data_IF_376830249299
#
_entry.id   IF_376830249299
#
_cell.length_a   1.000
_cell.length_b   1.000
_cell.length_c   1.000
_cell.angle_alpha   90.00
_cell.angle_beta   90.00
_cell.angle_gamma   90.00
#
_symmetry.space_group_name_H-M   'P 1'
#
loop_
_entity.id
_entity.type
_entity.pdbx_description
1 polymer ?
#
# COMPACT_ATOMS: atom_id res chain seq x y z
N UNK A 1 -10.27 -18.24 8.94
CA UNK A 1 -10.34 -16.91 9.03
C UNK A 1 -8.81 -16.55 9.49
N UNK A 2 -8.20 -15.50 8.38
CA UNK A 2 -7.26 -15.21 8.36
C UNK A 2 -6.50 -13.61 8.16
N UNK A 3 -5.87 -13.54 9.92
CA UNK A 3 -5.98 -12.42 9.89
C UNK A 3 -5.16 -11.52 9.15
N UNK A 4 -4.38 -10.52 9.53
CA UNK A 4 -3.38 -9.37 8.69
C UNK A 4 -1.86 -10.49 8.62
N UNK A 5 -2.03 -10.43 7.30
CA UNK A 5 -0.53 -11.10 7.03
C UNK A 5 -0.05 -10.21 6.27
N UNK A 6 1.67 -10.14 5.90
CA UNK A 6 2.22 -9.34 5.16
C UNK A 6 2.22 -10.18 3.97
N UNK A 7 2.15 -9.51 2.53
CA UNK A 7 1.62 -9.89 0.86
C UNK A 7 2.39 -9.26 -0.09
N UNK A 8 3.09 -9.56 -1.05
CA UNK A 8 3.54 -9.05 -2.22
C UNK A 8 1.97 -8.48 -2.99
N UNK A 9 2.36 -7.68 -3.83
CA UNK A 9 1.27 -6.43 -4.51
C UNK A 9 0.94 -7.42 -5.51
N UNK A 10 2.40 -7.44 -6.02
CA UNK A 10 2.59 -8.33 -7.78
C UNK A 10 2.33 -9.89 -7.54
N UNK A 11 3.13 -10.61 -6.81
CA UNK A 11 2.51 -12.12 -7.19
C UNK A 11 1.93 -12.77 -6.04
N UNK A 12 1.33 -12.17 -5.64
CA UNK A 12 0.54 -12.58 -3.87
C UNK A 12 1.46 -13.60 -2.58
N UNK A 13 2.08 -13.66 -2.94
CA UNK A 13 3.34 -14.57 -1.71
C UNK A 13 3.32 -13.80 -0.91
N UNK A 14 3.07 -14.44 0.53
CA UNK A 14 3.21 -14.24 1.75
C UNK A 14 4.57 -13.87 2.32
N UNK A 15 4.79 -12.88 3.25
CA UNK A 15 6.08 -12.79 3.92
C UNK A 15 6.13 -12.60 5.48
N UNK A 16 6.91 -12.72 5.91
CA UNK A 16 7.45 -12.48 7.58
C UNK A 16 7.78 -11.17 7.72
N UNK A 17 8.20 -10.29 6.58
CA UNK A 17 9.13 -9.07 7.19
C UNK A 17 8.71 -7.73 6.19
N UNK A 18 8.62 -6.91 6.38
CA UNK A 18 8.05 -5.47 5.44
C UNK A 18 9.26 -5.27 4.36
N UNK A 19 8.85 -4.98 3.19
CA UNK A 19 10.80 -5.09 2.25
C UNK A 19 9.88 -5.08 1.16
N UNK A 20 11.06 -5.54 0.48
CA UNK A 20 10.71 -5.89 -1.56
C UNK A 20 10.62 -7.60 -1.10
N UNK A 21 9.70 -8.26 -2.27
CA UNK A 21 8.95 -9.26 -2.23
C UNK A 21 10.51 -10.63 -2.83
N UNK A 22 11.01 -10.91 -1.24
CA UNK A 22 11.54 -12.37 -2.11
C UNK A 22 11.76 -13.13 -3.27
N UNK A 23 10.10 -13.44 -3.15
CA UNK A 23 9.83 -14.17 -4.53
C UNK A 23 10.09 -13.62 -5.75
N UNK A 24 9.47 -12.59 -6.21
CA UNK A 24 10.00 -11.87 -7.50
C UNK A 24 10.68 -10.61 -7.62
N UNK A 25 11.13 -9.77 -6.44
CA UNK A 25 11.76 -8.86 -6.58
C UNK A 25 11.52 -7.76 -7.34
N UNK A 26 10.09 -7.56 -7.69
CA UNK A 26 9.62 -6.58 -8.36
C UNK A 26 8.39 -5.64 -7.61
N UNK A 27 7.95 -6.52 -6.40
CA UNK A 27 6.50 -5.60 -5.63
C UNK A 27 7.51 -5.23 -4.25
N UNK A 28 6.63 -3.76 -3.77
CA UNK A 28 6.70 -3.96 -2.09
C UNK A 28 5.74 -5.07 -1.72
N UNK A 29 6.10 -6.22 -0.42
CA UNK A 29 5.34 -6.65 0.81
C UNK A 29 4.48 -5.37 1.59
N UNK A 30 3.14 -5.48 1.57
CA UNK A 30 2.36 -4.44 2.17
C UNK A 30 1.43 -5.46 3.11
N UNK A 31 0.71 -4.90 4.29
CA UNK A 31 0.04 -6.08 4.75
C UNK A 31 -1.31 -5.83 4.10
N UNK A 32 -1.85 -7.46 4.78
CA UNK A 32 -3.06 -7.67 3.52
C UNK A 32 -4.09 -8.37 4.81
N UNK A 33 -5.47 -7.80 5.18
CA UNK A 33 -6.43 -8.45 5.95
C UNK A 33 -7.19 -8.98 4.70
N UNK A 34 -7.06 -10.51 5.03
CA UNK A 34 -8.09 -11.86 4.50
C UNK A 34 -9.34 -11.99 4.95
N UNK A 35 -9.66 -11.49 6.30
CA UNK A 35 -11.02 -11.12 6.47
C UNK A 35 -12.05 -11.00 5.98
N UNK A 36 -11.64 -10.16 4.73
CA UNK A 36 -12.64 -9.30 4.35
C UNK A 36 -12.40 -9.99 2.70
N UNK A 37 -13.89 -9.82 1.83
CA UNK A 37 -13.98 -10.29 0.34
C UNK A 37 -13.70 -9.02 -0.86
N UNK A 38 -13.22 -8.58 -1.08
CA UNK A 38 -11.73 -10.05 -2.00
C UNK A 38 -10.60 -10.00 -1.58
N UNK A 39 -10.40 -9.07 0.14
CA UNK A 39 -9.47 -9.10 0.77
C UNK A 39 -9.06 -7.16 0.77
N UNK A 40 -8.33 -6.95 1.62
CA UNK A 40 -8.49 -5.48 2.17
C UNK A 40 -6.54 -5.22 2.08
N UNK A 41 -5.91 -4.06 1.15
CA UNK A 41 -4.89 -4.46 1.61
C UNK A 41 -4.65 -3.02 2.44
N UNK A 42 -3.74 -3.13 3.48
CA UNK A 42 -3.63 -1.67 4.80
C UNK A 42 -2.27 -0.80 5.08
N UNK A 43 -2.45 0.12 5.28
CA UNK A 43 -0.97 1.02 5.42
C UNK A 43 -0.34 0.82 6.46
N UNK A 44 -0.89 -0.14 7.44
CA UNK A 44 -0.15 -0.91 8.90
C UNK A 44 -0.65 -1.87 9.44
N UNK A 45 -0.35 -2.20 10.34
CA UNK A 45 -0.06 -3.80 10.53
C UNK A 45 -1.26 -4.11 11.40
N UNK A 46 -2.96 -2.73 11.03
CA UNK A 46 -4.25 -3.35 12.29
C UNK A 46 -4.99 -3.12 11.32
N UNK A 47 -5.66 -3.60 10.96
CA UNK A 47 -7.02 -3.42 9.99
C UNK A 47 -7.81 -2.68 10.82
N UNK A 48 -8.56 -1.12 9.96
CA UNK A 48 -9.11 -0.41 10.35
C UNK A 48 -10.60 -0.68 10.50
N UNK A 49 -11.55 -1.70 9.85
CA UNK A 49 -12.44 -2.49 9.50
C UNK A 49 -13.12 -3.31 10.62
N UNK A 50 -12.01 -4.47 10.51
CA UNK A 50 -12.06 -5.58 11.69
C UNK A 50 -11.69 -5.72 12.87
N UNK A 51 -10.51 -4.84 12.87
CA UNK A 51 -9.67 -4.94 13.97
C UNK A 51 -8.38 -5.92 14.36
N UNK A 52 -8.46 -6.62 13.38
CA UNK A 52 -7.74 -8.03 13.21
C UNK A 52 -5.93 -7.02 13.32
N UNK A 53 -4.71 -7.73 13.70
CA UNK A 53 -3.73 -6.91 13.82
C UNK A 53 -2.67 -8.14 13.20
N UNK A 54 -1.46 -7.62 12.68
CA UNK A 54 -0.01 -8.75 12.05
C UNK A 54 0.27 -9.22 13.44
N UNK A 55 0.60 -10.78 13.07
CA UNK A 55 1.49 -11.22 14.16
C UNK A 55 0.81 -11.48 15.16
N UNK A 56 -1.07 -11.42 15.75
CA UNK A 56 -1.67 -12.27 16.63
C UNK A 56 -1.72 -13.59 15.95
N UNK A 57 -1.38 -14.17 16.27
CA UNK A 57 -1.14 -15.93 16.17
C UNK A 57 -2.12 -15.75 16.98
N UNK A 58 -3.59 -16.07 16.12
CA UNK A 58 -4.76 -16.65 17.07
C UNK A 58 -4.89 -17.27 17.72
N UNK A 59 -4.67 -17.19 19.08
CA UNK A 59 -4.73 -17.79 20.49
C UNK A 59 -5.33 -19.31 19.75
N UNK A 60 -4.08 -20.58 19.63
CA UNK A 60 -4.50 -21.49 19.37
C UNK A 60 -5.92 -21.70 20.10
N UNK A 61 -6.74 -22.55 19.67
CA UNK A 61 -8.06 -22.65 20.39
C UNK A 61 -7.60 -23.89 21.44
N UNK A 62 -7.91 -23.51 23.05
CA UNK A 62 -6.88 -24.15 24.07
C UNK A 62 -7.57 -25.22 23.44
N UNK A 63 -6.85 -26.50 23.73
CA UNK A 63 -7.51 -28.12 23.37
C UNK A 63 -8.82 -27.90 24.64
N UNK A 64 -9.96 -28.41 23.55
CA UNK A 64 -10.81 -28.34 24.72
C UNK A 64 -10.94 -29.08 26.02
N UNK A 65 -10.46 -29.14 26.99
CA UNK A 65 -10.10 -29.39 28.36
C UNK A 65 -11.15 -30.75 27.88
N UNK A 66 -10.29 -31.84 28.32
CA UNK A 66 -10.88 -33.07 28.23
C UNK A 66 -11.36 -33.16 29.48
N UNK A 67 -12.98 -33.62 29.69
CA UNK A 67 -13.95 -33.36 30.57
C UNK A 67 -13.29 -35.02 31.32
N UNK A 68 -12.21 -35.19 32.44
CA UNK A 68 -12.38 -36.28 33.14
C UNK A 68 -13.78 -36.88 33.65
N UNK A 69 -14.45 -37.83 32.70
CA UNK A 69 -15.48 -38.00 33.52
C UNK A 69 -15.80 -38.21 34.78
N UNK A 70 -15.86 -37.60 35.14
CA UNK A 70 -16.49 -37.73 36.78
C UNK A 70 -17.91 -37.88 37.18
N UNK A 71 -17.92 -39.24 37.13
CA UNK A 71 -18.92 -40.12 37.80
C UNK A 71 -19.58 -39.41 38.58
N UNK A 72 -20.46 -38.54 38.72
CA UNK A 72 -22.00 -38.02 39.99
C UNK A 72 -21.83 -39.22 40.26
N UNK A 73 -22.94 -39.66 41.79
CA UNK A 73 -24.34 -39.41 42.31
C UNK A 73 -24.53 -37.98 43.53
N UNK A 74 -25.13 -37.48 42.94
CA UNK A 74 -26.37 -37.12 43.43
C UNK A 74 -26.12 -36.26 45.09
N UNK A 75 -27.62 -34.90 44.78
CA UNK A 75 -28.14 -34.84 46.45
C UNK A 75 -27.78 -33.45 46.88
N UNK A 76 -28.46 -32.11 46.52
CA UNK A 76 -28.21 -30.96 47.37
C UNK A 76 -29.01 -29.35 47.03
N UNK A 77 -30.18 -29.82 47.37
CA UNK A 77 -31.31 -28.75 47.55
C UNK A 77 -30.90 -27.39 47.95
N UNK A 78 -31.96 -26.47 47.17
CA UNK A 78 -32.04 -24.99 47.92
C UNK A 78 -31.08 -23.83 46.98
N UNK A 79 -32.62 -22.88 46.67
CA UNK A 79 -32.98 -21.38 46.72
C UNK A 79 -32.34 -20.43 46.21
N UNK A 80 -33.82 -19.43 46.01
CA UNK A 80 -33.34 -18.39 45.19
C UNK A 80 -32.51 -17.51 45.38
N UNK A 81 -31.81 -16.16 44.86
CA UNK A 81 -32.38 -14.76 45.04
C UNK A 81 -31.33 -13.97 43.55
N UNK A 82 -31.77 -13.25 42.68
CA UNK A 82 -32.09 -11.91 42.86
C UNK A 82 -31.05 -11.34 42.65
N UNK A 83 -30.90 -10.28 41.25
CA UNK A 83 -30.49 -8.92 41.04
C UNK A 83 -30.54 -8.81 39.42
N UNK A 84 -31.31 -8.39 38.97
CA UNK A 84 -32.31 -6.92 38.91
C UNK A 84 -31.06 -5.70 38.22
N UNK A 85 -31.42 -5.36 37.01
CA UNK A 85 -31.26 -4.19 35.92
C UNK A 85 -30.21 -3.67 36.02
N UNK A 86 -30.01 -3.18 35.29
CA UNK A 86 -29.55 -1.83 35.28
C UNK A 86 -29.36 -1.13 32.91
N UNK A 87 -30.16 -0.33 32.57
CA UNK A 87 -30.25 -0.16 31.84
C UNK A 87 -29.84 1.59 31.35
N UNK A 88 -29.00 2.13 29.99
CA UNK A 88 -29.06 3.32 29.89
C UNK A 88 -27.46 3.29 28.20
N UNK A 89 -27.87 4.43 27.80
CA UNK A 89 -28.72 4.77 27.03
C UNK A 89 -28.77 5.25 25.50
N UNK A 90 -29.70 5.47 24.81
CA UNK A 90 -29.94 6.23 23.41
C UNK A 90 -30.06 7.65 23.75
N UNK A 91 -29.35 8.93 22.49
CA UNK A 91 -29.21 10.14 22.18
C UNK A 91 -27.79 10.49 22.28
N UNK A 92 -27.65 11.59 21.42
CA UNK A 92 -28.96 12.28 20.47
C UNK A 92 -28.38 12.51 18.64
N UNK A 93 -29.17 13.02 17.74
CA UNK A 93 -29.34 13.04 16.94
C UNK A 93 -29.22 14.59 17.41
N UNK A 94 -29.21 15.43 16.05
CA UNK A 94 -29.18 16.63 15.46
C UNK A 94 -27.88 17.75 15.14
N UNK A 95 -28.75 19.07 14.39
CA UNK A 95 -28.76 19.24 12.88
C UNK A 95 -27.67 20.44 12.75
N UNK A 96 -27.71 20.12 11.03
CA UNK A 96 -26.96 21.60 10.83
C UNK A 96 -26.98 22.14 8.97
N UNK A 97 -28.14 22.24 8.76
CA UNK A 97 -28.33 22.90 7.58
C UNK A 97 -27.46 24.52 7.44
N UNK A 98 -27.03 24.35 6.29
CA UNK A 98 -26.37 25.55 5.91
C UNK A 98 -26.81 25.51 4.26
N UNK A 99 -27.76 26.64 3.75
CA UNK A 99 -27.96 26.85 2.35
C UNK A 99 -27.16 27.31 1.47
N UNK A 100 -27.44 27.01 0.20
CA UNK A 100 -27.01 27.71 -0.71
C UNK A 100 -27.34 29.24 -1.10
N UNK A 101 -26.24 29.48 -1.75
CA UNK A 101 -26.60 30.51 -2.79
C UNK A 101 -26.34 30.14 -4.56
N UNK A 102 -27.34 30.73 -4.69
CA UNK A 102 -27.75 30.60 -6.66
C UNK A 102 -27.34 31.84 -6.75
N UNK A 103 -26.41 31.93 -8.61
CA UNK A 103 -26.14 32.85 -9.15
C UNK A 103 -25.19 32.74 -10.03
N UNK A 104 -24.64 33.11 -11.09
CA UNK A 104 -25.63 33.07 -12.48
C UNK A 104 -24.33 32.68 -13.54
N UNK A 105 -25.39 32.58 -14.91
CA UNK A 105 -24.67 32.83 -16.47
C UNK A 105 -25.05 34.06 -17.27
N UNK A 106 -24.56 34.92 -18.23
CA UNK A 106 -23.21 34.39 -18.79
C UNK A 106 -22.61 36.19 -18.85
N UNK A 107 -21.33 36.65 -19.87
CA UNK A 107 -21.60 36.43 -20.91
C UNK A 107 -20.25 36.28 -22.12
N UNK A 108 -20.93 35.73 -23.09
CA UNK A 108 -19.22 35.45 -23.98
C UNK A 108 -18.93 37.11 -24.44
N UNK A 109 -17.81 37.59 -24.87
CA UNK A 109 -17.52 38.08 -25.95
C UNK A 109 -16.51 37.95 -26.76
N UNK A 110 -16.82 37.85 -28.27
CA UNK A 110 -16.09 37.95 -29.36
C UNK A 110 -14.96 38.69 -29.21
N UNK A 111 -13.81 38.19 -29.78
CA UNK A 111 -12.82 39.06 -30.21
C UNK A 111 -12.36 38.67 -31.26
N UNK A 112 -12.84 38.73 -32.80
CA UNK A 112 -12.07 38.79 -34.07
C UNK A 112 -11.27 39.31 -34.01
N UNK A 113 -9.98 38.76 -34.02
CA UNK A 113 -8.72 39.12 -34.33
C UNK A 113 -7.72 38.75 -35.51
N UNK A 114 -7.26 39.33 -35.95
CA UNK A 114 -7.02 39.42 -37.07
C UNK A 114 -5.98 38.31 -37.89
N UNK A 115 -6.14 38.05 -39.15
CA UNK A 115 -5.76 36.47 -39.29
C UNK A 115 -4.07 36.80 -40.28
N UNK A 116 -3.54 37.70 -39.53
CA UNK A 116 -1.62 38.03 -40.23
C UNK A 116 -0.85 38.18 -39.19
N UNK A 117 -1.20 37.70 -37.92
CA UNK A 117 0.09 37.90 -36.85
C UNK A 117 0.68 36.52 -36.73
N UNK A 118 2.08 35.53 -36.84
CA UNK A 118 2.55 34.43 -37.25
C UNK A 118 2.15 34.26 -36.06
N UNK A 119 2.23 33.02 -35.35
CA UNK A 119 2.18 32.73 -33.82
C UNK A 119 3.29 33.01 -33.44
N UNK A 120 3.19 33.87 -32.55
CA UNK A 120 4.61 33.94 -31.26
C UNK A 120 4.66 32.56 -30.56
N UNK A 121 5.64 31.48 -31.62
CA UNK A 121 5.89 30.65 -31.06
C UNK A 121 6.87 30.80 -30.43
N UNK A 122 6.83 29.99 -28.89
CA UNK A 122 8.01 30.48 -28.00
C UNK A 122 9.17 29.77 -28.43
N UNK A 123 10.35 30.64 -28.25
CA UNK A 123 11.76 30.04 -28.47
C UNK A 123 11.73 28.82 -27.72
N UNK A 124 12.57 27.50 -28.22
CA UNK A 124 13.38 26.88 -27.84
C UNK A 124 13.57 27.02 -26.20
N UNK A 125 14.56 28.17 -26.36
CA UNK A 125 14.90 28.93 -25.29
C UNK A 125 14.07 29.38 -23.96
N UNK A 126 12.92 29.86 -24.64
CA UNK A 126 11.86 30.66 -23.53
C UNK A 126 11.17 29.34 -22.91
N UNK A 127 11.05 27.72 -23.56
CA UNK A 127 10.36 27.16 -23.16
C UNK A 127 11.74 26.11 -22.34
N UNK A 128 12.56 26.55 -22.36
CA UNK A 128 13.85 25.88 -21.29
C UNK A 128 13.74 26.90 -19.95
N UNK A 129 13.65 27.88 -20.32
CA UNK A 129 13.84 28.56 -18.93
C UNK A 129 12.45 28.72 -17.84
N UNK A 130 11.14 28.46 -18.84
CA UNK A 130 9.89 28.18 -18.36
C UNK A 130 9.76 26.48 -17.06
N UNK A 131 10.50 25.95 -17.62
CA UNK A 131 11.24 24.26 -17.51
C UNK A 131 11.79 24.41 -16.72
N UNK A 132 12.70 25.44 -16.45
CA UNK A 132 13.63 25.33 -15.46
C UNK A 132 12.75 25.82 -14.19
N UNK A 133 12.26 27.24 -14.01
CA UNK A 133 11.38 28.04 -13.03
C UNK A 133 10.16 27.01 -12.57
N UNK A 134 9.60 25.99 -13.17
CA UNK A 134 8.85 25.41 -12.55
C UNK A 134 8.91 24.08 -11.94
N UNK A 135 10.30 23.76 -12.35
CA UNK A 135 11.15 22.67 -11.67
C UNK A 135 11.54 23.17 -10.24
N UNK A 136 11.86 24.59 -10.61
CA UNK A 136 12.03 25.65 -8.91
C UNK A 136 10.76 25.27 -8.13
N UNK A 137 9.94 26.00 -8.73
CA UNK A 137 8.76 25.93 -8.32
C UNK A 137 8.44 24.32 -7.79
N UNK A 138 8.23 23.70 -8.63
CA UNK A 138 7.87 22.28 -7.83
C UNK A 138 8.66 21.57 -6.84
N UNK A 139 10.04 22.39 -6.83
CA UNK A 139 11.12 22.09 -5.59
C UNK A 139 11.03 23.41 -4.32
N UNK A 140 9.98 23.74 -4.56
CA UNK A 140 9.41 24.81 -3.05
C UNK A 140 8.52 24.25 -2.97
N UNK A 141 9.13 23.68 -1.80
CA UNK A 141 8.00 22.71 -0.88
C UNK A 141 6.77 23.66 -0.08
N UNK A 142 5.67 23.54 -0.63
CA UNK A 142 4.48 24.33 0.44
C UNK A 142 5.30 24.30 1.79
N UNK A 143 5.10 25.22 2.73
CA UNK A 143 5.72 25.45 4.09
C UNK A 143 4.55 24.64 5.07
N UNK A 144 3.26 24.58 4.52
CA UNK A 144 2.31 23.90 4.83
C UNK A 144 2.55 22.33 4.79
N UNK A 145 3.20 21.41 4.96
CA UNK A 145 2.74 20.18 5.16
C UNK A 145 2.63 20.04 6.91
N UNK A 146 1.20 19.29 7.00
CA UNK A 146 1.43 19.06 8.39
C UNK A 146 2.27 18.34 9.01
N UNK A 147 2.77 18.03 10.30
CA UNK A 147 3.89 17.73 10.95
C UNK A 147 3.80 15.90 10.91
N UNK A 148 2.57 15.13 10.55
CA UNK A 148 2.39 14.13 10.46
C UNK A 148 2.60 13.32 9.01
N UNK A 149 2.05 14.35 7.82
CA UNK A 149 2.48 13.91 6.57
C UNK A 149 3.94 14.03 6.04
N UNK A 150 5.26 13.85 6.74
CA UNK A 150 6.37 13.81 6.47
C UNK A 150 6.84 12.34 6.30
N UNK A 151 5.88 11.34 6.02
CA UNK A 151 6.17 10.10 5.89
C UNK A 151 6.17 9.98 4.01
N UNK A 152 6.91 10.45 3.72
CA UNK A 152 7.43 10.58 2.09
C UNK A 152 8.20 9.35 2.38
N UNK A 153 7.85 7.71 1.53
CA UNK A 153 9.30 7.07 1.68
C UNK A 153 10.44 7.74 1.30
N UNK A 154 11.39 7.01 1.74
CA UNK A 154 12.52 7.59 1.62
C UNK A 154 12.65 7.51 0.13
N UNK A 155 12.87 8.17 -0.79
CA UNK A 155 13.14 7.96 -1.93
C UNK A 155 14.01 6.97 -2.35
N UNK A 156 13.61 6.21 -2.89
CA UNK A 156 14.30 4.94 -3.01
C UNK A 156 15.82 4.67 -3.46
N UNK A 157 16.86 5.09 -2.96
CA UNK A 157 18.06 4.79 -3.44
C UNK A 157 17.84 3.62 -3.90
N UNK A 158 17.90 3.59 -5.28
CA UNK A 158 17.65 2.44 -6.26
C UNK A 158 18.55 1.53 -5.50
N UNK A 159 18.68 0.17 -5.29
CA UNK A 159 19.25 -0.48 -4.93
C UNK A 159 20.32 -0.93 -5.63
N UNK A 160 21.64 -0.12 -5.78
CA UNK A 160 22.23 -0.08 -6.52
C UNK A 160 23.25 -1.45 -6.67
N UNK A 161 23.36 -1.98 -5.51
CA UNK A 161 23.97 -3.34 -5.31
C UNK A 161 23.25 -4.22 -6.35
N UNK A 162 21.69 -4.20 -6.36
CA UNK A 162 21.11 -5.74 -6.69
C UNK A 162 21.50 -5.39 -8.11
N UNK A 163 21.16 -4.14 -8.75
CA UNK A 163 21.55 -3.71 -10.45
C UNK A 163 22.85 -4.47 -10.59
N UNK A 164 23.55 -4.21 -10.11
CA UNK A 164 25.26 -4.22 -10.27
C UNK A 164 25.12 -5.48 -10.26
N UNK A 165 24.68 -6.74 -9.28
CA UNK A 165 24.96 -7.97 -8.94
C UNK A 165 24.04 -8.50 -10.27
N UNK A 166 22.80 -8.46 -10.74
CA UNK A 166 22.20 -8.15 -11.86
C UNK A 166 23.41 -8.26 -12.70
N UNK A 167 23.49 -7.42 -13.75
CA UNK A 167 24.33 -7.20 -14.37
C UNK A 167 25.92 -8.27 -14.50
N UNK A 168 26.49 -8.13 -13.96
CA UNK A 168 28.07 -8.77 -13.38
C UNK A 168 27.39 -10.36 -13.66
N UNK A 169 26.31 -10.49 -13.17
CA UNK A 169 25.98 -12.11 -13.59
C UNK A 169 26.00 -12.18 -14.50
N UNK A 170 24.86 -11.44 -15.95
CA UNK A 170 24.92 -11.53 -16.70
C UNK A 170 25.92 -11.84 -17.63
N UNK A 171 26.97 -10.80 -17.30
CA UNK A 171 28.41 -10.57 -18.20
C UNK A 171 29.11 -11.94 -17.88
N UNK A 172 29.05 -12.73 -16.96
CA UNK A 172 29.51 -13.46 -16.70
C UNK A 172 29.13 -14.77 -17.18
N UNK A 173 27.57 -15.15 -17.57
CA UNK A 173 26.79 -16.04 -18.03
C UNK A 173 27.35 -15.87 -19.50
N UNK A 174 27.27 -14.83 -19.94
CA UNK A 174 27.78 -14.07 -21.70
C UNK A 174 29.09 -14.52 -21.15
N UNK A 175 30.18 -14.52 -21.14
CA UNK A 175 31.45 -14.88 -20.75
C UNK A 175 31.28 -16.76 -21.38
N UNK A 176 31.02 -17.35 -20.26
CA UNK A 176 30.28 -18.83 -20.43
C UNK A 176 30.36 -19.39 -21.40
N UNK A 177 29.16 -18.66 -22.14
CA UNK A 177 28.59 -18.43 -23.64
C UNK A 177 29.15 -18.98 -24.57
N UNK A 178 30.31 -17.77 -24.66
CA UNK A 178 31.56 -17.31 -25.64
C UNK A 178 32.44 -18.55 -24.98
N UNK A 179 32.86 -18.85 -24.70
CA UNK A 179 34.05 -19.81 -23.68
C UNK A 179 33.22 -21.25 -24.88
N UNK A 180 31.89 -21.42 -24.19
CA UNK A 180 31.63 -22.61 -24.52
C UNK A 180 31.03 -22.83 -26.40
N UNK A 181 30.98 -21.48 -26.88
CA UNK A 181 30.80 -21.54 -28.96
C UNK A 181 32.16 -21.89 -29.21
N UNK A 182 32.92 -20.59 -28.61
CA UNK A 182 34.73 -21.19 -29.59
C UNK A 182 35.32 -22.54 -29.20
N UNK A 183 34.90 -22.98 -27.91
CA UNK A 183 35.37 -24.51 -27.58
C UNK A 183 35.13 -25.51 -28.64
N UNK A 184 33.59 -25.14 -28.75
CA UNK A 184 32.93 -26.20 -30.22
C UNK A 184 33.28 -26.01 -31.40
N UNK A 185 33.38 -24.01 -31.73
CA UNK A 185 33.95 -24.52 -32.98
C UNK A 185 35.37 -25.02 -33.32
N UNK A 186 36.69 -24.72 -32.01
CA UNK A 186 37.73 -25.49 -32.15
C UNK A 186 37.54 -26.88 -32.07
N UNK A 187 36.66 -27.14 -31.62
CA UNK A 187 36.37 -28.82 -31.70
C UNK A 187 35.78 -29.66 -32.41
N UNK A 188 34.80 -29.20 -33.29
CA UNK A 188 34.44 -29.48 -34.68
C UNK A 188 35.30 -28.86 -35.52
N UNK A 189 36.23 -28.18 -36.41
CA UNK A 189 37.22 -27.90 -36.82
C UNK A 189 38.18 -29.11 -37.35
N UNK A 190 38.02 -30.14 -36.36
CA UNK A 190 38.84 -31.69 -36.65
C UNK A 190 38.23 -32.77 -37.02
#
# INVERSE_FOLDING_TARGET
>A
MSGVVLRCRTCGTTQDHPGECDACSEGPVAYFCGDHSPGLWLDGPVCGTCGARYGDARAKPAPPASRTSSSIPRSGTRRSSSTRATSSPARPASPGVRRIPTTATPPLPGRVTDPDEAPDTPSLADLLVDMAEEGRRARGIPEEMPPWASTAPPRAAVPIFGCLFRLFLLLVLLALVAVAAVSLLLSGAF
#
